data_IF_468220163044
#
_entry.id   IF_468220163044
#
_cell.length_a   1.000
_cell.length_b   1.000
_cell.length_c   1.000
_cell.angle_alpha   90.00
_cell.angle_beta   90.00
_cell.angle_gamma   90.00
#
_symmetry.space_group_name_H-M   'P 1'
#
loop_
_entity.id
_entity.type
_entity.pdbx_description
1 polymer ?
#
# COMPACT_ATOMS: atom_id res chain seq x y z
N UNK A 1 12.58 -11.66 15.99
CA UNK A 1 13.06 -10.28 16.32
C UNK A 1 12.61 -9.64 17.69
N UNK A 2 14.08 -9.34 19.19
CA UNK A 2 13.36 -8.65 19.87
C UNK A 2 12.88 -7.44 19.86
N UNK A 3 12.55 -6.45 21.29
CA UNK A 3 12.29 -5.29 20.82
C UNK A 3 13.20 -4.30 20.26
N UNK A 4 14.36 -4.04 20.67
CA UNK A 4 15.26 -3.25 19.77
C UNK A 4 14.92 -3.40 18.46
N UNK A 5 15.47 -4.61 17.62
CA UNK A 5 15.01 -4.99 16.48
C UNK A 5 13.78 -4.51 16.03
N UNK A 6 13.00 -4.55 16.52
CA UNK A 6 11.16 -4.07 16.34
C UNK A 6 11.19 -2.27 16.29
N UNK A 7 12.27 -1.68 17.26
CA UNK A 7 11.99 -0.21 17.56
C UNK A 7 12.75 0.19 16.41
N UNK A 8 14.25 -0.60 16.35
CA UNK A 8 14.86 0.12 14.50
C UNK A 8 13.99 -0.29 13.50
N UNK A 9 13.60 -1.02 13.22
CA UNK A 9 12.91 -1.49 11.95
C UNK A 9 11.41 0.13 12.13
N UNK A 10 10.75 -0.12 12.82
CA UNK A 10 10.18 1.11 13.30
C UNK A 10 10.54 2.44 12.76
N UNK A 11 11.42 2.72 13.42
CA UNK A 11 12.36 4.21 12.95
C UNK A 11 12.92 3.71 11.50
N UNK A 12 13.52 2.82 11.17
CA UNK A 12 13.96 2.99 9.46
C UNK A 12 12.74 2.68 8.34
N UNK A 13 11.81 2.34 8.80
CA UNK A 13 9.95 2.53 7.88
C UNK A 13 9.74 3.99 8.08
N UNK A 14 9.82 4.75 8.89
CA UNK A 14 9.18 6.03 9.40
C UNK A 14 10.36 6.82 8.15
N UNK A 15 11.68 6.62 8.40
CA UNK A 15 12.71 7.05 8.01
C UNK A 15 12.95 7.67 6.09
N UNK A 16 12.05 6.09 6.04
CA UNK A 16 12.08 5.73 4.22
C UNK A 16 11.04 6.63 4.14
N UNK A 17 9.63 6.67 4.88
CA UNK A 17 8.50 7.06 4.01
C UNK A 17 8.98 8.51 3.83
N UNK A 18 9.51 9.21 5.40
CA UNK A 18 9.64 10.88 5.13
C UNK A 18 10.34 11.52 4.21
N UNK A 19 11.47 10.38 3.71
CA UNK A 19 12.50 10.68 2.81
C UNK A 19 11.79 10.40 1.85
N UNK A 20 10.79 9.10 1.31
CA UNK A 20 10.28 9.03 0.04
C UNK A 20 9.50 10.03 -0.14
N UNK A 21 8.69 10.50 0.92
CA UNK A 21 7.32 11.71 0.66
C UNK A 21 8.38 13.24 -0.04
N UNK A 22 9.63 13.35 0.64
CA UNK A 22 10.11 14.35 0.35
C UNK A 22 11.05 14.37 -0.98
N UNK A 23 11.57 13.58 -1.54
CA UNK A 23 12.16 12.64 -2.98
C UNK A 23 10.70 13.14 -3.84
N UNK A 24 9.58 12.98 -3.49
CA UNK A 24 8.76 13.03 -4.84
C UNK A 24 8.22 14.77 -4.48
N UNK A 25 8.45 15.12 -3.63
CA UNK A 25 7.76 16.64 -3.32
C UNK A 25 6.59 16.41 -2.53
N UNK A 26 6.42 15.24 -1.66
CA UNK A 26 4.89 15.16 -0.75
C UNK A 26 4.96 15.78 0.50
N UNK A 27 4.13 16.06 1.18
CA UNK A 27 3.88 16.40 2.40
C UNK A 27 4.63 14.91 3.50
N UNK A 28 5.70 15.29 4.07
CA UNK A 28 6.21 14.08 4.65
C UNK A 28 5.10 13.93 6.09
N UNK A 29 4.61 14.67 6.69
CA UNK A 29 3.44 14.32 7.50
C UNK A 29 2.54 13.20 7.08
N UNK A 30 2.35 12.99 6.06
CA UNK A 30 1.48 12.19 5.78
C UNK A 30 1.85 10.53 5.34
N UNK A 31 3.44 10.58 6.02
CA UNK A 31 4.05 9.32 5.96
C UNK A 31 4.04 8.94 7.30
N UNK A 32 4.08 10.13 8.35
CA UNK A 32 4.03 9.77 9.86
C UNK A 32 2.54 9.41 9.78
N UNK A 33 1.50 9.85 9.35
CA UNK A 33 0.09 9.35 9.77
C UNK A 33 0.04 8.13 9.50
N UNK A 34 -0.01 7.59 8.06
CA UNK A 34 0.53 6.08 8.10
C UNK A 34 0.99 5.65 8.89
N UNK A 35 2.03 5.88 9.81
CA UNK A 35 2.58 5.16 10.55
C UNK A 35 2.23 4.63 11.91
N UNK A 36 1.51 5.84 12.26
CA UNK A 36 0.78 6.06 13.37
C UNK A 36 -0.41 5.58 13.47
N UNK A 37 -1.27 5.73 12.65
CA UNK A 37 -2.36 5.14 12.42
C UNK A 37 -2.92 4.09 11.69
N UNK A 38 -2.18 3.78 10.77
CA UNK A 38 -3.16 2.46 9.76
C UNK A 38 -1.71 1.59 9.16
N UNK A 39 -0.57 1.23 9.97
CA UNK A 39 0.19 0.72 9.78
C UNK A 39 0.79 -0.05 11.09
N UNK A 40 0.55 -0.97 10.73
CA UNK A 40 0.47 -2.04 12.50
C UNK A 40 1.75 -3.35 11.93
N UNK A 41 2.78 -3.45 12.76
CA UNK A 41 3.91 -4.25 12.59
C UNK A 41 2.86 -5.70 13.75
N UNK A 42 2.86 -6.88 13.38
CA UNK A 42 2.47 -7.86 13.74
C UNK A 42 3.85 -9.00 14.29
N UNK A 43 3.70 -9.69 15.65
CA UNK A 43 4.15 -10.66 15.83
C UNK A 43 4.10 -11.67 15.35
N UNK A 44 4.65 -12.54 15.37
CA UNK A 44 4.36 -13.73 14.74
C UNK A 44 3.62 -14.85 15.86
N UNK A 45 2.25 -14.96 15.52
CA UNK A 45 2.12 -16.17 16.23
C UNK A 45 2.28 -17.56 16.22
N UNK A 46 3.09 -17.90 15.60
CA UNK A 46 3.36 -19.27 15.03
C UNK A 46 4.57 -20.20 16.08
N UNK A 47 5.11 -18.86 17.17
CA UNK A 47 5.46 -19.37 18.62
C UNK A 47 5.18 -19.09 20.12
N UNK A 48 3.81 -19.11 19.57
CA UNK A 48 2.59 -19.07 20.70
C UNK A 48 3.04 -20.45 21.79
N UNK A 49 3.63 -21.36 21.40
CA UNK A 49 3.88 -22.72 22.02
C UNK A 49 5.05 -22.47 22.66
N UNK A 50 6.32 -21.62 22.80
CA UNK A 50 7.28 -21.35 23.35
C UNK A 50 6.57 -20.54 24.87
N UNK A 51 6.64 -20.99 26.26
CA UNK A 51 6.54 -20.48 27.16
C UNK A 51 7.35 -19.46 27.47
N UNK A 52 7.39 -18.47 27.26
CA UNK A 52 8.37 -17.45 27.75
C UNK A 52 7.85 -17.22 29.32
N UNK A 53 8.70 -17.56 29.99
CA UNK A 53 9.21 -17.03 31.71
C UNK A 53 9.87 -16.07 31.77
N UNK A 54 9.01 -15.04 31.33
CA UNK A 54 9.59 -13.72 31.16
C UNK A 54 8.22 -12.13 30.70
N UNK A 55 8.36 -11.34 31.64
CA UNK A 55 7.13 -10.26 31.26
C UNK A 55 7.81 -9.73 30.31
N UNK A 56 6.92 -9.98 29.10
CA UNK A 56 7.45 -8.35 28.17
C UNK A 56 8.06 -9.27 26.98
N UNK A 57 8.15 -10.21 26.78
CA UNK A 57 8.94 -10.24 24.65
C UNK A 57 8.16 -10.63 23.70
N UNK A 58 7.47 -9.71 23.40
CA UNK A 58 6.71 -9.78 21.96
C UNK A 58 8.00 -9.90 20.77
N UNK A 59 7.63 -11.40 20.52
CA UNK A 59 8.91 -11.42 19.24
C UNK A 59 8.48 -10.77 17.78
N UNK A 60 8.72 -10.05 17.10
CA UNK A 60 8.36 -9.48 16.39
C UNK A 60 9.22 -10.28 14.92
N UNK A 61 8.16 -11.26 13.64
CA UNK A 61 9.09 -11.71 12.85
C UNK A 61 9.08 -10.00 11.62
N UNK A 62 9.84 -10.14 10.88
CA UNK A 62 10.55 -9.38 10.08
C UNK A 62 9.75 -9.35 8.42
N UNK A 63 8.15 -9.57 8.78
CA UNK A 63 7.33 -10.49 7.34
C UNK A 63 5.92 -9.81 7.65
N UNK A 64 5.56 -9.38 8.73
CA UNK A 64 3.75 -9.37 8.47
C UNK A 64 4.37 -7.67 9.06
N UNK A 65 3.63 -7.06 8.18
CA UNK A 65 3.39 -5.45 8.11
C UNK A 65 1.77 -5.85 7.69
N UNK A 66 0.83 -5.09 8.43
CA UNK A 66 -0.86 -4.60 8.16
C UNK A 66 -0.98 -3.57 7.83
N UNK A 67 -1.79 -3.37 6.39
CA UNK A 67 -1.94 -1.99 6.18
C UNK A 67 -3.33 -1.40 6.45
N UNK A 68 -4.27 -0.95 7.15
CA UNK A 68 -5.59 -0.52 7.14
C UNK A 68 -5.77 0.32 5.51
N UNK A 69 -5.83 -0.18 4.47
CA UNK A 69 -5.80 -0.21 3.17
C UNK A 69 -7.03 0.79 2.80
N UNK A 70 -8.55 0.42 3.11
CA UNK A 70 -9.71 1.45 3.19
C UNK A 70 -9.54 2.46 3.50
N UNK A 71 -9.12 2.79 5.04
CA UNK A 71 -9.33 3.48 5.52
C UNK A 71 -7.95 4.90 5.84
N UNK A 72 -6.61 4.03 5.05
CA UNK A 72 -5.65 5.19 4.89
C UNK A 72 -5.95 6.04 2.88
N UNK A 73 -6.72 5.30 2.54
CA UNK A 73 -7.20 5.79 1.04
C UNK A 73 -8.66 6.93 1.07
N UNK A 74 -9.16 6.93 2.06
CA UNK A 74 -10.35 7.36 2.52
C UNK A 74 -9.29 8.63 3.18
N UNK A 75 -8.53 8.85 3.91
CA UNK A 75 -7.99 9.84 4.87
C UNK A 75 -7.27 10.63 3.59
N UNK A 76 -6.80 10.04 2.50
CA UNK A 76 -5.51 10.70 1.36
C UNK A 76 -6.49 11.22 0.43
N UNK A 77 -7.65 10.99 0.80
CA UNK A 77 -8.85 11.33 -0.50
C UNK A 77 -8.65 12.89 -0.04
N UNK A 78 -9.79 13.15 1.43
CA UNK A 78 -10.00 14.20 2.18
C UNK A 78 -8.56 14.96 1.78
N UNK A 79 -7.54 14.56 2.16
CA UNK A 79 -5.74 15.31 2.76
C UNK A 79 -5.58 16.01 1.18
N UNK A 80 -5.85 15.28 0.19
CA UNK A 80 -5.77 15.69 -1.50
C UNK A 80 -6.50 16.70 -1.86
N UNK A 81 -7.87 16.60 -1.18
CA UNK A 81 -8.53 17.93 -1.74
C UNK A 81 -8.36 18.90 -1.09
N UNK A 82 -7.65 19.13 0.06
CA UNK A 82 -7.41 20.44 0.26
C UNK A 82 -5.97 20.64 -0.38
N UNK A 83 -5.28 20.16 -0.99
CA UNK A 83 -3.78 20.29 -2.27
C UNK A 83 -4.05 21.05 -3.20
N UNK A 84 -5.44 20.64 -3.95
CA UNK A 84 -5.73 21.09 -5.09
C UNK A 84 -4.82 20.69 -5.99
N UNK A 85 -4.44 19.53 -6.06
CA UNK A 85 -3.08 18.97 -7.47
C UNK A 85 -4.09 17.38 -7.71
N UNK A 86 -4.41 17.34 -8.25
CA UNK A 86 -4.45 15.89 -9.15
C UNK A 86 -3.20 14.91 -9.17
N UNK A 87 -2.30 15.40 -9.81
CA UNK A 87 -1.15 14.69 -9.42
C UNK A 87 -0.51 14.37 -8.63
N UNK A 88 -0.87 15.03 -7.69
CA UNK A 88 -0.56 14.36 -6.70
C UNK A 88 -0.90 13.09 -5.84
N UNK A 89 -2.10 13.15 -6.07
CA UNK A 89 -2.64 11.68 -5.55
C UNK A 89 -1.91 10.34 -5.96
N UNK A 90 -2.19 10.35 -7.14
CA UNK A 90 -1.23 8.99 -7.46
C UNK A 90 0.29 9.02 -6.99
N UNK A 91 0.73 9.94 -6.56
CA UNK A 91 1.97 9.85 -5.60
C UNK A 91 1.99 9.41 -4.68
N UNK A 92 0.80 9.91 -3.33
CA UNK A 92 0.37 9.62 -2.38
C UNK A 92 0.10 8.40 -2.28
N UNK A 93 -0.60 7.55 -3.57
CA UNK A 93 -1.05 6.19 -3.23
C UNK A 93 0.04 5.47 -3.40
N UNK A 94 0.70 5.80 -4.30
CA UNK A 94 1.88 4.89 -4.49
C UNK A 94 2.79 4.85 -3.25
N UNK A 95 2.94 6.15 -1.86
CA UNK A 95 3.39 5.84 -0.64
C UNK A 95 2.71 5.10 0.08
N UNK A 96 1.48 4.73 -0.04
CA UNK A 96 0.17 3.83 0.30
C UNK A 96 0.72 2.51 0.25
N UNK A 97 1.03 1.94 -0.77
CA UNK A 97 1.67 0.82 -1.33
C UNK A 97 2.90 0.54 -1.18
N UNK A 98 3.81 1.15 -1.24
CA UNK A 98 5.01 1.19 -0.86
C UNK A 98 5.11 0.77 0.76
N UNK A 99 4.40 1.63 1.29
CA UNK A 99 4.19 1.55 3.42
C UNK A 99 3.98 -0.29 3.62
N UNK A 100 3.54 -1.19 2.67
CA UNK A 100 2.68 -2.21 2.93
C UNK A 100 4.70 -3.28 2.40
N UNK A 101 5.61 -2.39 1.74
CA UNK A 101 6.58 -2.65 1.86
C UNK A 101 7.98 -2.27 2.69
N UNK A 102 8.31 -2.80 3.83
CA UNK A 102 8.93 -2.34 4.27
C UNK A 102 10.91 -2.82 4.06
N UNK A 103 11.32 -1.74 4.36
CA UNK A 103 12.85 -1.85 4.32
C UNK A 103 13.94 -3.03 3.80
N UNK A 104 14.65 -2.98 2.33
CA UNK A 104 15.26 -3.72 2.55
C UNK A 104 14.38 -3.77 0.76
N UNK A 105 13.62 -4.34 0.52
CA UNK A 105 12.95 -4.64 -0.88
C UNK A 105 12.33 -3.21 -1.69
N UNK A 106 12.30 -2.73 -0.56
CA UNK A 106 11.52 -1.21 -1.86
C UNK A 106 12.56 -0.64 -2.01
N UNK A 107 13.53 -0.14 -1.83
CA UNK A 107 14.84 0.39 -1.83
C UNK A 107 15.48 0.12 -3.30
N UNK A 108 14.93 -1.29 -3.73
CA UNK A 108 15.46 -1.38 -5.09
C UNK A 108 14.19 -1.61 -6.64
N UNK A 109 13.13 -1.22 -6.06
CA UNK A 109 12.13 -1.78 -6.85
C UNK A 109 11.18 -0.01 -7.17
N UNK A 110 11.29 0.37 -8.54
CA UNK A 110 10.24 1.83 -8.32
C UNK A 110 8.83 1.27 -8.50
N UNK A 111 8.04 1.73 -7.74
CA UNK A 111 6.78 1.50 -7.75
C UNK A 111 6.32 1.82 -9.04
N UNK A 112 5.54 0.85 -9.72
CA UNK A 112 5.19 1.55 -10.91
C UNK A 112 4.06 2.28 -10.81
N UNK A 113 4.06 4.15 -11.40
CA UNK A 113 2.45 5.14 -11.51
C UNK A 113 1.61 4.04 -11.69
N UNK A 114 1.61 3.14 -12.59
CA UNK A 114 0.35 2.07 -13.29
C UNK A 114 -0.32 1.41 -12.02
N UNK A 115 0.05 0.81 -10.93
CA UNK A 115 -0.23 -0.02 -10.22
C UNK A 115 -0.98 1.43 -8.87
N UNK A 116 -0.61 2.12 -8.98
CA UNK A 116 -1.04 3.23 -8.17
C UNK A 116 -2.73 4.14 -9.09
N UNK A 117 -2.60 3.60 -10.27
CA UNK A 117 -4.10 4.23 -11.34
C UNK A 117 -4.76 3.20 -11.28
N UNK A 118 -4.46 1.62 -10.86
CA UNK A 118 -5.73 0.65 -10.66
C UNK A 118 -6.15 0.42 -9.37
N UNK A 119 -4.85 0.80 -8.50
CA UNK A 119 -5.76 0.79 -6.93
C UNK A 119 -6.86 1.98 -6.72
N UNK A 120 -6.34 3.19 -7.24
CA UNK A 120 -7.50 4.47 -7.19
C UNK A 120 -8.70 3.93 -7.57
N UNK A 121 -8.77 3.27 -8.92
CA UNK A 121 -9.81 3.03 -10.26
C UNK A 121 -10.73 2.08 -9.36
N UNK A 122 -10.08 1.09 -8.72
CA UNK A 122 -10.49 -0.20 -7.91
C UNK A 122 -11.17 1.09 -6.66
N UNK A 123 -10.79 1.29 -6.13
CA UNK A 123 -11.23 2.45 -4.87
C UNK A 123 -12.25 3.15 -4.91
N UNK A 124 -12.10 4.34 -6.14
CA UNK A 124 -13.49 4.70 -6.65
C UNK A 124 -14.72 4.23 -7.07
N UNK A 125 -14.53 3.33 -7.30
CA UNK A 125 -15.62 2.22 -7.15
C UNK A 125 -16.14 0.90 -6.48
N UNK A 126 -15.21 1.27 -5.15
CA UNK A 126 -15.76 0.67 -4.46
C UNK A 126 -15.76 -1.39 -3.99
N UNK A 127 -14.24 -1.02 -4.87
CA UNK A 127 -14.20 -2.97 -5.20
C UNK A 127 -13.70 -3.91 -3.66
N UNK A 128 -14.02 -3.30 -2.52
CA UNK A 128 -13.84 -3.61 -1.47
C UNK A 128 -15.50 -4.45 -1.47
N UNK A 129 -16.49 -4.04 -1.96
CA UNK A 129 -17.64 -5.00 -1.98
C UNK A 129 -18.10 -5.23 -3.10
N UNK A 130 -17.63 -4.51 -4.13
CA UNK A 130 -18.01 -5.15 -5.31
C UNK A 130 -17.07 -5.63 -6.55
N UNK A 131 -16.76 -6.76 -6.83
CA UNK A 131 -15.69 -6.86 -7.44
C UNK A 131 -16.07 -6.66 -9.03
N UNK A 132 -14.63 -6.21 -9.46
CA UNK A 132 -14.41 -5.79 -11.28
C UNK A 132 -14.15 -6.57 -11.16
N UNK A 133 -14.11 -6.99 -13.06
CA UNK A 133 -13.33 -8.21 -14.24
C UNK A 133 -12.29 -6.77 -14.68
N UNK A 134 -11.29 -7.48 -14.99
CA UNK A 134 -10.03 -6.62 -15.33
C UNK A 134 -10.38 -5.70 -16.64
N UNK A 135 -11.53 -6.46 -17.73
CA UNK A 135 -12.02 -5.58 -18.66
C UNK A 135 -12.74 -4.06 -18.07
N UNK A 136 -13.44 -4.32 -17.35
CA UNK A 136 -14.30 -3.10 -16.73
C UNK A 136 -12.78 -2.26 -16.22
N UNK A 137 -11.67 -2.75 -15.18
CA UNK A 137 -10.98 -1.96 -14.76
C UNK A 137 -10.23 -1.06 -15.83
N UNK A 138 -9.94 -1.83 -17.21
CA UNK A 138 -9.21 -1.53 -18.64
C UNK A 138 -10.53 -0.44 -19.04
N UNK A 139 -11.60 -0.48 -18.82
CA UNK A 139 -12.40 0.04 -19.38
C UNK A 139 -12.77 1.76 -18.79
N UNK A 140 -12.38 1.67 -17.51
CA UNK A 140 -12.56 2.87 -16.74
C UNK A 140 -11.43 3.87 -16.45
N UNK A 141 -10.13 2.79 -17.07
CA UNK A 141 -8.39 3.18 -17.48
C UNK A 141 -8.37 4.09 -18.30
N UNK A 142 -8.91 3.28 -19.44
CA UNK A 142 -9.25 4.23 -20.90
C UNK A 142 -10.13 4.94 -20.87
N UNK A 143 -11.15 5.69 -20.17
CA UNK A 143 -12.17 6.89 -19.58
C UNK A 143 -11.37 8.00 -19.46
N UNK A 144 -10.56 7.53 -18.31
CA UNK A 144 -9.72 8.44 -17.91
C UNK A 144 -8.67 8.78 -18.45
N UNK A 145 -8.13 7.82 -19.65
CA UNK A 145 -7.38 8.34 -20.16
C UNK A 145 -7.81 9.57 -21.67
N UNK A 146 -9.10 9.40 -22.15
CA UNK A 146 -10.17 9.81 -22.88
C UNK A 146 -10.01 11.35 -22.37
N UNK A 147 -10.29 11.01 -20.81
CA UNK A 147 -10.73 12.94 -20.28
C UNK A 147 -9.17 13.64 -20.12
N UNK A 148 -8.09 13.04 -20.28
CA UNK A 148 -7.00 13.74 -20.41
C UNK A 148 -6.37 13.40 -18.50
N UNK A 149 -6.80 12.54 -18.02
CA UNK A 149 -5.94 12.73 -16.70
C UNK A 149 -5.12 11.45 -16.54
N UNK A 150 -5.05 10.96 -17.79
CA UNK A 150 -3.50 9.55 -17.42
C UNK A 150 -2.84 9.20 -18.50
N UNK A 151 -2.71 10.63 -19.18
CA UNK A 151 -1.24 10.61 -20.30
C UNK A 151 -0.18 9.34 -20.45
N UNK A 152 0.01 9.70 -19.38
CA UNK A 152 1.39 8.92 -19.02
C UNK A 152 1.54 6.84 -18.81
N UNK A 153 0.09 6.57 -18.60
CA UNK A 153 -0.24 5.23 -18.28
C UNK A 153 -0.41 4.09 -19.35
N UNK A 154 0.25 3.13 -19.16
CA UNK A 154 0.57 2.09 -20.07
C UNK A 154 -0.25 1.15 -20.61
N UNK A 155 -1.43 1.15 -20.88
CA UNK A 155 -2.22 0.28 -20.78
C UNK A 155 -1.67 -1.34 -21.23
N UNK A 156 -0.73 -1.56 -22.07
CA UNK A 156 0.12 -2.71 -22.36
C UNK A 156 0.81 -3.70 -20.98
N UNK A 157 1.04 -3.13 -19.65
CA UNK A 157 1.51 -3.15 -18.71
C UNK A 157 0.40 -3.68 -17.30
N UNK A 158 -1.10 -3.57 -18.05
CA UNK A 158 -2.25 -3.67 -16.95
C UNK A 158 -2.18 -5.16 -16.29
N UNK A 159 -1.61 -6.18 -17.13
CA UNK A 159 -1.89 -7.37 -16.26
C UNK A 159 -0.73 -7.91 -15.72
N UNK A 160 0.13 -7.31 -16.00
CA UNK A 160 1.20 -7.65 -15.13
C UNK A 160 1.39 -6.74 -13.74
N UNK A 161 0.57 -5.06 -13.71
CA UNK A 161 0.21 -4.64 -12.69
C UNK A 161 -0.71 -5.21 -11.56
N UNK A 162 -1.52 -5.83 -12.64
CA UNK A 162 -3.12 -6.64 -11.93
C UNK A 162 -2.29 -7.47 -10.82
N UNK A 163 -0.88 -8.37 -11.49
CA UNK A 163 -0.17 -9.60 -10.97
C UNK A 163 0.60 -9.04 -9.96
N UNK A 164 1.25 -8.33 -9.98
CA UNK A 164 2.21 -7.33 -8.62
C UNK A 164 1.37 -6.83 -7.44
N UNK A 165 0.25 -5.94 -7.65
CA UNK A 165 -0.75 -6.12 -6.81
C UNK A 165 -1.36 -7.41 -5.60
N UNK A 166 -1.54 -8.68 -6.87
CA UNK A 166 -2.32 -9.66 -6.34
C UNK A 166 -1.02 -10.54 -5.24
N UNK A 167 0.23 -10.23 -5.99
CA UNK A 167 1.30 -10.86 -4.89
C UNK A 167 1.34 -10.53 -4.17
N UNK A 168 1.26 -9.05 -4.15
CA UNK A 168 1.30 -7.69 -2.92
C UNK A 168 0.25 -7.91 -1.69
N UNK A 169 -0.75 -8.94 -1.85
CA UNK A 169 -2.13 -8.70 -1.41
C UNK A 169 -2.69 -7.27 -1.21
N UNK A 170 -2.46 -6.36 -2.25
CA UNK A 170 -3.32 -5.38 -2.21
C UNK A 170 -4.35 -6.12 -2.89
N UNK A 171 -4.81 -6.64 -3.45
CA UNK A 171 -5.83 -7.18 -4.48
C UNK A 171 -6.08 -8.55 -3.79
N UNK A 172 -7.42 -9.04 -4.26
CA UNK A 172 -7.82 -10.23 -4.68
C UNK A 172 -7.98 -10.92 -5.84
N UNK A 173 -8.48 -11.83 -6.37
CA UNK A 173 -9.15 -12.67 -7.46
C UNK A 173 -10.49 -13.67 -6.76
N UNK A 174 -11.62 -13.59 -7.16
CA UNK A 174 -12.34 -14.31 -6.58
C UNK A 174 -13.91 -14.26 -7.81
N UNK A 175 -13.99 -15.47 -8.70
CA UNK A 175 -15.29 -15.72 -10.04
C UNK A 175 -14.74 -14.94 -10.80
N UNK A 176 -13.41 -14.60 -11.60
CA UNK A 176 -12.77 -13.79 -12.27
C UNK A 176 -13.01 -12.16 -12.15
N UNK A 177 -13.51 -12.11 -10.67
CA UNK A 177 -13.53 -10.12 -10.15
C UNK A 177 -12.35 -10.04 -9.17
N UNK A 178 -11.95 -8.95 -9.60
CA UNK A 178 -10.84 -8.13 -8.73
C UNK A 178 -11.69 -7.66 -7.37
N UNK A 179 -11.03 -7.68 -6.22
CA UNK A 179 -11.90 -6.91 -4.84
C UNK A 179 -10.26 -6.76 -4.51
N UNK A 180 -10.27 -5.10 -3.78
CA UNK A 180 -9.47 -4.52 -2.85
C UNK A 180 -9.43 -4.90 -1.55
N UNK A 181 -8.09 -4.98 -1.25
CA UNK A 181 -8.13 -5.89 -0.07
C UNK A 181 -8.37 -4.86 1.63
N UNK A 182 -9.38 -4.57 2.38
CA UNK A 182 -9.24 -3.62 3.76
C UNK A 182 -8.11 -3.45 4.33
N UNK A 183 -7.44 -4.76 4.21
CA UNK A 183 -6.23 -4.83 5.36
C UNK A 183 -5.41 -5.83 4.32
N UNK A 184 -4.30 -4.74 3.53
CA UNK A 184 -2.81 -5.81 3.53
C UNK A 184 -2.30 -6.43 4.01
N UNK A 185 -1.16 -7.31 3.70
CA UNK A 185 -0.38 -8.07 4.40
C UNK A 185 0.57 -8.20 3.71
N UNK A 186 1.49 -7.45 3.80
CA UNK A 186 3.28 -7.33 3.29
C UNK A 186 3.81 -8.14 3.87
N UNK A 187 4.35 -9.37 3.06
CA UNK A 187 5.58 -10.26 3.74
C UNK A 187 6.75 -9.51 3.43
N UNK A 188 8.34 -9.27 4.31
CA UNK A 188 9.57 -8.97 3.78
C UNK A 188 9.80 -10.25 3.65
N UNK A 189 10.48 -10.92 2.61
CA UNK A 189 11.31 -11.79 1.89
C UNK A 189 12.63 -11.87 2.56
#
# INVERSE_FOLDING_TARGET
MNRTEARQLDCEIREFLENFSIEQGLNPEFGKLIMDNYLEIIPDNSKREMIFLGKESSSYKMGNIRLDLRNVLIALADFVASLNKPETFFQYVQLVIISIFCVGAITKKKLDFNCAVVVSVLHRRNAYEIGFTVEQVKAEINKMKDDGQLEEFVMERIDKNIANLLKWNVICMEEEKIYLNERVWGKIQ
#
